data_IF_239972865104
#
_entry.id   IF_239972865104
#
_cell.length_a   1.000
_cell.length_b   1.000
_cell.length_c   1.000
_cell.angle_alpha   90.00
_cell.angle_beta   90.00
_cell.angle_gamma   90.00
#
_symmetry.space_group_name_H-M   'P 1'
#
loop_
_entity.id
_entity.type
_entity.pdbx_description
1 polymer ?
#
# COMPACT_ATOMS: atom_id res chain seq x y z
N UNK A 1 6.99 42.64 -66.70
CA UNK A 1 8.23 42.85 -66.90
C UNK A 1 8.46 43.28 -65.60
N UNK A 2 9.69 42.77 -64.72
CA UNK A 2 10.03 42.14 -63.62
C UNK A 2 9.37 40.73 -63.94
N UNK A 3 9.96 39.56 -63.41
CA UNK A 3 10.80 39.27 -62.83
C UNK A 3 10.98 39.35 -60.98
N UNK A 4 11.36 38.45 -60.38
CA UNK A 4 11.51 37.04 -60.59
C UNK A 4 11.12 36.19 -58.94
N UNK A 5 11.79 35.00 -58.70
CA UNK A 5 12.64 34.02 -59.11
C UNK A 5 12.50 32.63 -58.65
N UNK A 6 13.61 31.81 -58.79
CA UNK A 6 13.94 30.35 -57.90
C UNK A 6 13.11 30.32 -56.77
N UNK A 7 12.96 29.17 -56.69
CA UNK A 7 13.30 27.26 -57.42
C UNK A 7 13.76 26.60 -56.58
N UNK A 8 13.94 25.21 -56.86
CA UNK A 8 14.38 24.01 -56.89
C UNK A 8 13.65 23.00 -55.74
N UNK A 9 13.01 21.95 -55.93
CA UNK A 9 13.97 20.81 -56.90
C UNK A 9 14.00 19.14 -57.18
N UNK A 10 14.24 17.95 -57.83
CA UNK A 10 13.85 17.50 -57.49
C UNK A 10 14.40 16.20 -56.47
N UNK A 11 13.98 14.98 -56.22
CA UNK A 11 12.83 13.95 -57.04
C UNK A 11 13.55 12.50 -57.71
N UNK A 12 13.85 11.62 -57.05
CA UNK A 12 14.58 10.56 -57.48
C UNK A 12 13.74 9.51 -56.59
N UNK A 13 13.54 7.89 -56.67
CA UNK A 13 13.58 7.29 -57.83
C UNK A 13 13.46 5.92 -57.49
N UNK A 14 12.47 5.32 -57.17
CA UNK A 14 12.37 3.82 -58.15
C UNK A 14 12.85 2.22 -56.95
N UNK A 15 12.36 1.42 -57.36
CA UNK A 15 12.97 -0.16 -57.06
C UNK A 15 12.65 -0.72 -56.13
N UNK A 16 11.35 -1.89 -55.98
CA UNK A 16 11.76 -3.21 -56.68
C UNK A 16 12.28 -4.14 -55.47
N UNK A 17 10.60 -5.65 -55.49
CA UNK A 17 11.57 -6.87 -55.01
C UNK A 17 10.30 -7.39 -54.40
N UNK A 18 9.87 -8.55 -55.16
CA UNK A 18 8.54 -9.15 -55.12
C UNK A 18 9.11 -10.85 -54.60
N UNK A 19 9.27 -11.34 -53.52
CA UNK A 19 9.27 -12.44 -53.26
C UNK A 19 8.18 -13.69 -52.36
N UNK A 20 7.41 -14.97 -52.72
CA UNK A 20 6.68 -15.67 -52.22
C UNK A 20 7.78 -16.79 -52.01
N UNK A 21 6.92 -17.24 -50.26
CA UNK A 21 7.31 -18.09 -49.61
C UNK A 21 6.19 -19.02 -48.67
N UNK A 22 6.25 -20.07 -49.39
CA UNK A 22 5.05 -21.20 -48.86
C UNK A 22 6.08 -22.15 -47.66
N UNK A 23 5.35 -22.37 -46.60
CA UNK A 23 5.67 -23.75 -45.84
C UNK A 23 4.77 -23.89 -44.57
N UNK A 24 4.05 -25.04 -45.08
CA UNK A 24 3.29 -25.66 -44.19
C UNK A 24 3.75 -26.28 -42.97
N UNK A 25 2.69 -25.97 -42.20
CA UNK A 25 2.84 -26.77 -40.98
C UNK A 25 1.44 -27.37 -40.09
N UNK A 26 0.60 -28.24 -40.85
CA UNK A 26 -0.74 -28.93 -40.63
C UNK A 26 -0.18 -29.86 -39.35
N UNK A 27 -0.83 -29.78 -38.18
CA UNK A 27 -0.99 -30.86 -37.41
C UNK A 27 -1.82 -30.45 -36.10
N UNK A 28 -3.44 -31.28 -36.76
CA UNK A 28 -4.21 -30.94 -35.58
C UNK A 28 -4.46 -32.29 -34.56
N UNK A 29 -4.64 -31.41 -33.49
CA UNK A 29 -4.61 -32.81 -32.15
C UNK A 29 -6.06 -31.69 -31.15
N UNK A 30 -7.64 -32.19 -31.65
CA UNK A 30 -8.42 -31.31 -30.63
C UNK A 30 -8.37 -32.86 -29.15
N UNK A 31 -8.51 -32.35 -28.03
CA UNK A 31 -9.18 -32.86 -26.97
C UNK A 31 -9.38 -31.86 -26.13
N UNK A 32 -11.11 -31.88 -25.51
CA UNK A 32 -11.63 -31.64 -25.24
C UNK A 32 -11.82 -32.07 -23.44
N UNK A 33 -11.52 -31.53 -22.28
CA UNK A 33 -11.66 -31.57 -20.63
C UNK A 33 -12.03 -30.42 -20.43
N UNK A 34 -12.76 -30.33 -19.55
CA UNK A 34 -13.64 -30.21 -19.20
C UNK A 34 -13.14 -28.98 -17.53
N UNK A 35 -13.15 -28.17 -17.05
CA UNK A 35 -12.67 -27.35 -15.70
C UNK A 35 -13.38 -26.06 -15.00
N UNK A 36 -14.39 -25.70 -15.06
CA UNK A 36 -15.00 -24.34 -15.20
C UNK A 36 -14.69 -24.13 -13.38
N UNK A 37 -13.59 -23.78 -13.72
CA UNK A 37 -12.71 -23.00 -11.84
C UNK A 37 -13.04 -21.31 -12.09
N UNK A 38 -14.04 -21.45 -11.62
CA UNK A 38 -14.31 -19.51 -11.00
C UNK A 38 -13.33 -19.35 -10.32
N UNK A 39 -11.99 -18.74 -10.45
CA UNK A 39 -10.92 -18.58 -9.82
C UNK A 39 -10.99 -16.77 -8.92
N UNK A 40 -11.98 -16.55 -8.31
CA UNK A 40 -12.09 -15.53 -7.44
C UNK A 40 -11.12 -14.72 -6.71
N UNK A 41 -10.56 -15.04 -7.44
CA UNK A 41 -8.85 -14.32 -6.54
C UNK A 41 -8.45 -13.01 -6.94
N UNK A 42 -9.86 -11.92 -6.13
CA UNK A 42 -9.14 -10.51 -5.96
C UNK A 42 -9.22 -10.23 -4.54
N UNK A 43 -8.34 -10.12 -4.30
CA UNK A 43 -7.55 -10.02 -2.93
C UNK A 43 -7.42 -8.03 -2.98
N UNK A 44 -8.34 -7.40 -1.78
CA UNK A 44 -7.74 -6.02 -2.25
C UNK A 44 -7.32 -5.60 -0.27
N UNK A 45 -5.95 -5.87 -0.51
CA UNK A 45 -5.20 -5.26 0.91
C UNK A 45 -4.34 -4.31 -0.10
N UNK A 46 -4.50 -3.34 0.38
CA UNK A 46 -2.89 -2.17 -0.26
C UNK A 46 -2.35 -1.18 0.82
N UNK A 47 -1.05 -2.73 0.95
CA UNK A 47 -0.24 -2.33 2.07
C UNK A 47 -0.02 -1.35 2.66
N UNK A 48 0.93 -1.39 3.56
CA UNK A 48 1.45 0.15 4.27
C UNK A 48 2.08 0.89 3.41
N UNK A 49 2.03 2.19 3.50
CA UNK A 49 3.32 3.09 3.95
C UNK A 49 3.20 3.03 5.90
N UNK A 50 4.57 3.33 6.04
CA UNK A 50 5.22 3.58 7.21
C UNK A 50 5.29 5.12 7.38
N UNK A 51 4.67 6.25 8.30
CA UNK A 51 4.85 6.74 8.85
C UNK A 51 6.49 7.27 9.09
N UNK A 52 7.37 7.17 8.42
CA UNK A 52 8.43 7.17 8.41
C UNK A 52 9.22 8.45 9.12
N UNK A 53 9.16 9.10 10.51
CA UNK A 53 9.54 10.47 11.31
C UNK A 53 10.64 10.39 11.60
N UNK A 54 11.73 10.15 10.81
CA UNK A 54 12.95 9.75 10.98
C UNK A 54 14.18 11.44 11.55
N UNK A 55 13.85 11.72 12.58
CA UNK A 55 14.18 12.20 13.41
C UNK A 55 15.43 12.08 14.35
N UNK A 56 16.27 11.99 13.76
CA UNK A 56 17.85 12.31 14.38
C UNK A 56 18.22 13.28 15.05
N UNK A 57 17.40 13.51 16.22
CA UNK A 57 17.87 14.70 17.26
C UNK A 57 19.04 13.89 18.53
N UNK A 58 19.73 14.29 18.66
CA UNK A 58 20.74 14.05 20.06
C UNK A 58 21.01 15.13 20.69
N UNK A 59 19.97 14.92 21.69
CA UNK A 59 19.94 15.47 22.69
C UNK A 59 19.96 15.19 24.85
N UNK A 60 20.59 15.26 25.45
CA UNK A 60 20.61 14.43 26.62
C UNK A 60 20.03 15.60 27.64
N UNK A 61 18.84 14.54 28.16
CA UNK A 61 18.25 15.77 28.81
C UNK A 61 16.20 15.50 28.81
N UNK A 62 15.79 14.16 28.81
CA UNK A 62 14.81 13.60 28.83
C UNK A 62 14.38 12.47 29.71
N UNK A 63 15.04 12.40 30.19
CA UNK A 63 14.17 10.99 31.27
C UNK A 63 13.48 10.80 32.13
N UNK A 64 12.90 11.63 32.08
CA UNK A 64 11.60 11.78 33.14
C UNK A 64 10.67 11.58 32.13
N UNK A 65 10.47 11.83 30.89
CA UNK A 65 9.34 11.92 29.97
C UNK A 65 9.11 10.40 29.64
N UNK A 66 8.85 9.37 30.17
CA UNK A 66 8.50 8.24 29.57
C UNK A 66 7.43 7.90 29.67
N UNK A 67 6.34 8.56 29.86
CA UNK A 67 4.89 8.56 29.76
C UNK A 67 4.28 7.14 29.65
N UNK A 68 3.33 6.84 30.18
CA UNK A 68 3.08 5.01 30.72
C UNK A 68 2.05 5.29 28.90
N UNK A 69 2.72 4.58 27.89
CA UNK A 69 1.96 3.99 26.70
C UNK A 69 0.63 3.62 26.79
N UNK A 70 -0.41 3.50 26.57
CA UNK A 70 -1.53 2.42 26.80
C UNK A 70 -1.74 1.88 25.22
N UNK A 71 -2.07 1.05 24.83
CA UNK A 71 -2.65 0.18 23.76
C UNK A 71 -4.18 -0.13 23.88
N UNK A 72 -4.77 0.57 22.81
CA UNK A 72 -6.33 0.20 22.49
C UNK A 72 -6.21 -0.78 21.31
N UNK A 73 -6.81 -2.04 21.65
CA UNK A 73 -6.89 -2.93 20.39
C UNK A 73 -8.09 -3.18 19.50
N UNK A 74 -8.98 -2.93 20.05
CA UNK A 74 -10.57 -2.22 19.60
C UNK A 74 -10.65 -0.90 19.21
N UNK A 75 -10.14 0.23 19.20
CA UNK A 75 -10.37 1.68 18.82
C UNK A 75 -11.30 1.92 17.42
N UNK A 76 -11.78 2.81 17.48
CA UNK A 76 -13.07 3.32 16.90
C UNK A 76 -12.41 3.75 15.52
N UNK A 77 -12.45 3.28 14.43
CA UNK A 77 -12.14 3.47 12.84
C UNK A 77 -11.67 4.49 12.55
N UNK A 78 -12.76 6.18 13.39
CA UNK A 78 -12.77 6.77 12.70
C UNK A 78 -11.08 8.10 13.14
N UNK A 79 -10.75 6.98 14.82
CA UNK A 79 -9.40 7.71 15.58
C UNK A 79 -8.57 7.65 15.18
N UNK A 80 -7.92 6.31 14.31
CA UNK A 80 -7.00 5.93 13.74
C UNK A 80 -7.09 6.12 12.36
N UNK A 81 -8.36 6.65 11.62
CA UNK A 81 -8.24 7.40 10.48
C UNK A 81 -7.38 8.91 10.66
N UNK A 82 -8.00 9.66 11.54
CA UNK A 82 -7.16 10.89 12.45
C UNK A 82 -6.01 10.97 12.31
N UNK A 83 -5.48 9.44 12.97
CA UNK A 83 -3.74 9.56 13.63
C UNK A 83 -3.35 9.03 11.90
N UNK A 84 -3.59 8.54 11.16
CA UNK A 84 -3.16 8.08 10.17
C UNK A 84 -2.90 9.06 9.17
N UNK A 85 -3.77 10.09 8.78
CA UNK A 85 -3.91 11.56 7.52
C UNK A 85 -3.10 11.94 8.27
N UNK A 86 -2.69 12.35 9.80
CA UNK A 86 -1.88 12.82 10.01
C UNK A 86 -0.47 12.61 9.87
N UNK A 87 -0.16 11.31 10.31
CA UNK A 87 0.90 10.63 10.29
C UNK A 87 1.68 10.27 8.90
N UNK A 88 0.97 9.95 7.88
CA UNK A 88 1.19 10.22 6.23
C UNK A 88 0.89 11.54 5.77
N UNK A 89 0.99 12.28 6.30
CA UNK A 89 0.67 14.07 5.67
C UNK A 89 1.99 14.16 4.11
N UNK A 90 3.11 13.41 4.58
CA UNK A 90 4.75 13.49 3.89
C UNK A 90 4.93 11.99 3.42
N UNK A 91 3.91 10.90 3.20
CA UNK A 91 4.37 9.76 2.99
C UNK A 91 4.15 9.80 1.04
N UNK A 92 4.91 8.83 0.80
CA UNK A 92 4.81 9.06 -0.96
C UNK A 92 3.47 8.59 -1.71
N UNK A 93 3.15 7.80 -1.13
CA UNK A 93 1.99 6.90 -1.64
C UNK A 93 0.69 7.69 -1.46
N UNK A 94 0.80 8.38 -0.41
CA UNK A 94 -0.53 9.24 0.22
C UNK A 94 -0.37 10.53 -0.50
N UNK A 95 0.74 11.37 -0.65
CA UNK A 95 1.20 12.25 -1.65
C UNK A 95 0.85 12.14 -3.17
N UNK A 96 0.83 10.72 -3.70
CA UNK A 96 0.50 10.48 -4.71
C UNK A 96 -0.81 9.97 -5.10
N UNK A 97 -1.65 9.34 -4.58
CA UNK A 97 -3.72 9.60 -4.41
C UNK A 97 -3.85 10.85 -4.35
N UNK A 98 -3.63 11.30 -2.68
CA UNK A 98 -4.13 12.34 -2.42
C UNK A 98 -3.77 14.08 -2.87
N UNK A 99 -2.57 13.90 -3.31
CA UNK A 99 -1.72 15.20 -3.42
C UNK A 99 -1.76 15.78 -2.47
N UNK A 100 -1.38 17.71 -2.35
CA UNK A 100 -1.19 18.01 -0.99
C UNK A 100 -2.97 18.35 -0.28
N UNK A 101 -3.63 17.44 -0.64
CA UNK A 101 -4.86 17.71 -0.08
C UNK A 101 -5.41 17.00 1.35
N UNK A 102 -4.56 17.86 2.03
CA UNK A 102 -5.40 17.72 3.81
C UNK A 102 -6.61 16.67 3.89
N UNK A 103 -7.86 17.44 3.38
CA UNK A 103 -9.16 17.12 3.21
C UNK A 103 -9.54 16.23 2.63
N UNK A 104 -8.90 15.71 1.38
CA UNK A 104 -8.93 14.33 0.48
C UNK A 104 -8.04 13.56 1.47
N UNK A 105 -7.37 13.73 1.68
CA UNK A 105 -6.40 12.66 2.52
C UNK A 105 -7.06 12.05 4.01
N UNK A 106 -7.86 13.11 4.72
CA UNK A 106 -8.80 13.14 5.74
C UNK A 106 -9.47 11.89 5.62
N UNK A 107 -10.48 12.31 4.53
CA UNK A 107 -11.58 11.64 3.76
C UNK A 107 -11.17 10.16 3.14
N UNK A 108 -10.43 10.19 2.25
CA UNK A 108 -9.90 8.84 2.15
C UNK A 108 -9.31 7.46 3.44
N UNK A 109 -8.27 8.55 4.24
CA UNK A 109 -8.37 7.18 5.58
C UNK A 109 -9.50 6.89 6.33
N UNK A 110 -10.67 8.28 6.39
CA UNK A 110 -11.65 7.17 6.72
C UNK A 110 -12.44 6.54 6.19
N UNK A 111 -12.89 6.93 4.77
CA UNK A 111 -13.24 5.92 3.95
C UNK A 111 -12.36 4.22 3.88
N UNK A 112 -11.37 4.45 4.04
CA UNK A 112 -10.59 2.98 3.92
C UNK A 112 -10.59 2.44 5.49
N UNK A 113 -10.48 2.48 6.60
CA UNK A 113 -10.36 2.38 7.55
C UNK A 113 -12.22 1.68 8.20
N UNK A 114 -12.99 2.90 7.51
CA UNK A 114 -14.43 2.05 7.94
C UNK A 114 -14.86 0.83 7.25
N UNK A 115 -13.64 0.91 6.07
CA UNK A 115 -13.77 -0.61 5.02
C UNK A 115 -13.27 -1.61 5.47
N UNK A 116 -12.13 -1.50 5.95
CA UNK A 116 -10.89 -2.74 6.65
C UNK A 116 -12.19 -2.98 7.97
N UNK A 117 -12.82 -2.26 8.97
CA UNK A 117 -13.24 -2.80 9.82
C UNK A 117 -14.85 -3.62 9.45
N UNK A 118 -15.08 -3.36 7.97
CA UNK A 118 -16.35 -4.83 7.95
C UNK A 118 -15.31 -5.76 7.39
N UNK A 119 -14.28 -6.38 7.33
CA UNK A 119 -13.44 -7.11 6.96
C UNK A 119 -13.11 -8.30 8.44
N UNK A 120 -13.60 -9.28 8.94
CA UNK A 120 -13.54 -10.23 10.04
C UNK A 120 -12.34 -10.38 10.21
N UNK A 121 -12.13 -10.30 11.91
CA UNK A 121 -10.92 -10.72 12.40
C UNK A 121 -9.58 -9.47 12.05
N UNK A 122 -9.96 -8.26 11.38
CA UNK A 122 -8.95 -7.17 10.98
C UNK A 122 -8.98 -6.43 12.17
N UNK A 123 -7.37 -6.24 12.92
CA UNK A 123 -7.14 -5.54 14.07
C UNK A 123 -7.13 -4.04 13.52
N UNK A 124 -7.34 -3.13 14.50
CA UNK A 124 -6.81 -1.88 15.02
C UNK A 124 -6.14 -1.98 15.75
N UNK A 125 -5.37 -0.72 15.82
CA UNK A 125 -4.43 -0.67 17.65
C UNK A 125 -4.12 0.60 17.52
N UNK A 126 -4.75 1.32 18.71
CA UNK A 126 -4.39 3.04 18.82
C UNK A 126 -3.19 2.95 19.82
N UNK A 127 -2.03 3.68 20.30
CA UNK A 127 -1.05 3.90 21.18
C UNK A 127 -1.44 5.45 21.41
N UNK A 128 -1.90 5.49 22.99
CA UNK A 128 -2.30 6.86 23.42
C UNK A 128 -1.06 6.69 24.62
N UNK A 129 -0.89 8.11 25.11
CA UNK A 129 -0.36 8.53 26.14
C UNK A 129 -0.70 8.65 27.55
N UNK A 130 0.23 8.95 28.54
CA UNK A 130 -0.44 8.78 30.11
C UNK A 130 -1.39 9.80 30.41
N UNK A 131 -1.80 10.49 29.58
CA UNK A 131 -3.11 11.55 29.28
C UNK A 131 -4.22 11.28 28.47
N UNK A 132 -3.84 9.92 27.55
CA UNK A 132 -5.05 9.62 26.96
C UNK A 132 -5.02 10.25 25.18
N UNK A 133 -4.19 11.04 25.07
CA UNK A 133 -3.97 11.45 23.90
C UNK A 133 -3.76 10.57 23.04
N UNK A 134 -3.65 10.11 21.61
CA UNK A 134 -3.41 9.65 20.38
C UNK A 134 -2.06 9.98 19.95
N UNK A 135 -1.56 8.86 19.72
CA UNK A 135 0.43 9.19 20.13
C UNK A 135 0.90 8.14 18.15
N UNK A 136 0.01 6.98 18.15
CA UNK A 136 0.53 6.10 17.18
C UNK A 136 -0.94 5.28 16.45
N UNK A 137 -0.90 4.78 15.34
CA UNK A 137 -2.13 3.93 14.95
C UNK A 137 -0.91 2.77 14.32
N UNK A 138 -2.42 1.82 14.13
CA UNK A 138 -1.75 0.86 13.35
C UNK A 138 -3.21 -0.24 13.04
N UNK A 139 -3.39 -1.01 11.56
CA UNK A 139 -4.59 -1.77 11.07
C UNK A 139 -3.75 -2.85 10.10
N UNK A 140 -4.06 -4.11 11.21
CA UNK A 140 -4.33 -5.07 10.14
C UNK A 140 -5.31 -6.38 9.84
N UNK A 141 -5.07 -6.77 8.57
CA UNK A 141 -5.80 -7.63 7.96
C UNK A 141 -5.55 -9.24 7.87
N UNK A 142 -6.39 -9.98 8.20
CA UNK A 142 -6.18 -11.19 7.73
C UNK A 142 -5.84 -11.98 6.63
N UNK A 143 -5.00 -13.15 6.25
CA UNK A 143 -4.66 -13.92 5.31
C UNK A 143 -6.09 -13.99 4.30
N UNK A 144 -5.93 -13.85 3.02
CA UNK A 144 -7.10 -14.50 2.34
C UNK A 144 -8.45 -13.33 2.72
N UNK A 145 -8.38 -12.47 3.30
CA UNK A 145 -9.83 -12.02 3.45
C UNK A 145 -9.70 -10.39 3.45
N UNK A 146 -10.43 -10.19 2.57
CA UNK A 146 -10.46 -8.78 1.52
C UNK A 146 -11.90 -8.05 1.99
N UNK A 147 -12.08 -6.89 2.07
CA UNK A 147 -13.62 -5.84 2.12
C UNK A 147 -14.61 -6.67 1.04
N UNK A 148 -16.13 -7.17 1.76
CA UNK A 148 -16.99 -7.82 0.53
C UNK A 148 -17.04 -6.79 -0.09
N UNK A 149 -17.85 -7.12 -1.26
CA UNK A 149 -18.41 -6.40 -2.60
C UNK A 149 -19.11 -4.65 -2.07
N UNK A 150 -19.99 -4.85 -1.43
CA UNK A 150 -21.26 -3.80 -0.90
C UNK A 150 -20.17 -2.61 -0.20
N UNK A 151 -19.00 -3.16 0.94
CA UNK A 151 -18.34 -2.65 1.52
C UNK A 151 -16.95 -1.56 0.46
N UNK A 152 -16.67 -2.70 -0.84
CA UNK A 152 -15.71 -1.61 -1.70
C UNK A 152 -16.96 -0.75 -2.79
N UNK A 153 -17.87 -0.99 -3.10
CA UNK A 153 -18.74 -0.13 -4.06
C UNK A 153 -18.87 1.04 -2.36
N UNK A 154 -19.02 1.16 -1.49
CA UNK A 154 -19.24 2.02 -0.31
C UNK A 154 -18.56 2.44 -0.49
N UNK A 155 -16.84 1.96 -0.47
CA UNK A 155 -15.49 2.76 -0.07
C UNK A 155 -15.33 3.51 -1.35
N UNK A 156 -15.51 2.99 -2.61
CA UNK A 156 -15.53 3.84 -3.80
C UNK A 156 -16.41 4.92 -4.20
N UNK A 157 -17.93 4.75 -3.86
CA UNK A 157 -18.49 5.98 -3.62
C UNK A 157 -18.08 7.15 -2.70
N UNK A 158 -17.67 6.67 -1.57
CA UNK A 158 -17.08 7.70 -0.41
C UNK A 158 -15.91 8.31 -0.70
N UNK A 159 -14.97 7.42 -1.63
CA UNK A 159 -14.04 8.29 -2.00
C UNK A 159 -14.64 9.24 -3.47
N UNK A 160 -15.27 8.80 -4.13
CA UNK A 160 -15.59 9.67 -5.38
C UNK A 160 -15.63 10.93 -4.46
N UNK A 161 -17.25 10.62 -4.05
CA UNK A 161 -17.81 12.25 -3.78
C UNK A 161 -16.99 12.75 -2.05
N UNK A 162 -16.40 12.46 -1.54
CA UNK A 162 -15.19 12.89 -1.00
C UNK A 162 -13.68 13.54 -1.23
N UNK A 163 -12.73 12.69 -2.38
CA UNK A 163 -12.02 13.17 -2.91
C UNK A 163 -11.63 13.62 -4.55
N UNK A 164 -13.05 12.89 -5.27
CA UNK A 164 -12.81 13.20 -6.53
C UNK A 164 -12.42 11.88 -7.12
N UNK A 165 -12.21 11.93 -8.38
CA UNK A 165 -12.01 10.42 -9.31
C UNK A 165 -10.50 10.47 -9.10
N UNK A 166 -9.98 11.12 -9.01
CA UNK A 166 -7.80 11.03 -9.13
C UNK A 166 -7.91 9.66 -8.16
N UNK A 167 -7.82 10.43 -6.75
CA UNK A 167 -7.70 9.53 -6.02
C UNK A 167 -8.39 8.49 -5.99
N UNK A 168 -9.45 7.97 -6.21
CA UNK A 168 -10.18 6.88 -6.54
C UNK A 168 -9.00 5.87 -7.20
N UNK A 169 -8.45 6.41 -8.75
CA UNK A 169 -8.67 5.54 -9.74
C UNK A 169 -6.49 5.45 -9.91
N UNK A 170 -6.13 6.35 -8.86
CA UNK A 170 -4.91 6.34 -8.09
C UNK A 170 -4.43 5.26 -6.96
N UNK A 171 -5.68 5.13 -6.32
CA UNK A 171 -5.57 3.79 -5.21
C UNK A 171 -6.08 2.68 -5.79
N UNK A 172 -7.25 2.31 -7.19
CA UNK A 172 -7.44 1.11 -7.40
C UNK A 172 -6.13 0.38 -8.12
N UNK A 173 -5.42 1.67 -8.80
CA UNK A 173 -4.03 1.25 -9.59
C UNK A 173 -3.02 1.15 -8.71
N UNK A 174 -3.20 1.29 -7.23
CA UNK A 174 -2.41 1.15 -6.20
C UNK A 174 -2.51 -0.84 -5.84
N UNK A 175 -3.76 -0.68 -5.19
CA UNK A 175 -4.09 -2.18 -5.26
C UNK A 175 -4.19 -3.37 -6.18
N UNK A 176 -4.43 -2.74 -7.30
CA UNK A 176 -3.92 -4.14 -8.22
C UNK A 176 -2.64 -3.76 -8.82
N UNK A 177 -1.71 -2.89 -8.30
CA UNK A 177 0.06 -3.31 -8.02
C UNK A 177 0.63 -4.08 -6.93
N UNK A 178 0.14 -4.12 -6.03
CA UNK A 178 0.53 -4.58 -4.72
C UNK A 178 -0.35 -6.02 -4.27
N UNK A 179 -1.28 -6.36 -4.71
CA UNK A 179 -2.02 -7.40 -4.17
C UNK A 179 -1.09 -8.67 -4.20
N UNK A 180 -0.69 -8.77 -5.54
CA UNK A 180 -0.18 -10.11 -6.24
C UNK A 180 1.23 -9.99 -5.44
N UNK A 181 1.91 -9.49 -4.29
CA UNK A 181 2.91 -9.51 -3.79
C UNK A 181 3.14 -9.90 -2.48
N UNK A 182 1.90 -9.94 -1.67
CA UNK A 182 1.67 -10.85 -0.48
C UNK A 182 1.99 -12.16 -0.20
N UNK A 183 2.70 -12.89 0.23
CA UNK A 183 2.74 -14.18 0.86
C UNK A 183 1.33 -14.83 0.88
N UNK A 184 1.31 -15.94 0.38
CA UNK A 184 0.30 -17.09 0.74
C UNK A 184 0.01 -17.32 2.53
N UNK A 185 -0.91 -16.80 3.07
CA UNK A 185 -1.29 -17.11 4.95
C UNK A 185 -0.89 -16.02 5.22
N UNK A 186 0.24 -15.18 4.76
CA UNK A 186 0.37 -13.74 5.75
C UNK A 186 -0.87 -12.96 6.19
N UNK A 187 -0.48 -12.26 7.23
CA UNK A 187 -1.64 -11.01 7.40
C UNK A 187 -0.98 -9.98 7.26
N UNK A 188 -1.56 -8.68 6.54
CA UNK A 188 -1.09 -7.72 5.75
C UNK A 188 -0.98 -6.86 6.27
N UNK A 189 -0.15 -6.17 6.80
CA UNK A 189 -0.22 -4.17 7.76
C UNK A 189 -0.23 -3.53 6.73
N UNK A 190 -1.86 -2.99 6.69
CA UNK A 190 -2.16 -2.47 6.13
C UNK A 190 -1.93 -0.48 6.27
N UNK A 191 -1.88 -0.21 7.52
CA UNK A 191 -0.89 0.75 7.53
C UNK A 191 -0.74 0.89 9.28
N UNK A 192 0.78 1.86 9.68
CA UNK A 192 0.92 1.98 11.03
C UNK A 192 1.50 3.20 10.48
N UNK A 193 1.45 4.72 11.44
CA UNK A 193 2.13 5.87 11.16
C UNK A 193 2.02 6.40 13.06
N UNK A 194 2.78 7.28 12.95
CA UNK A 194 3.42 7.74 14.63
C UNK A 194 2.93 9.39 14.36
N UNK A 195 2.53 10.32 15.26
CA UNK A 195 1.81 11.52 15.00
C UNK A 195 3.82 12.30 14.79
N UNK A 196 3.87 13.21 14.20
CA UNK A 196 5.02 13.74 13.96
C UNK A 196 5.78 14.28 15.76
N UNK A 197 4.61 14.65 16.17
CA UNK A 197 5.54 15.44 17.16
C UNK A 197 5.62 14.08 18.02
N UNK A 198 5.26 12.89 17.77
CA UNK A 198 5.63 11.66 18.62
C UNK A 198 6.86 10.85 17.97
N UNK A 199 7.58 11.39 16.89
CA UNK A 199 8.67 10.57 16.34
C UNK A 199 10.00 10.42 16.91
N UNK A 200 10.84 10.05 16.58
CA UNK A 200 12.02 9.55 17.21
C UNK A 200 11.89 8.70 18.64
N UNK A 201 10.83 9.03 19.44
CA UNK A 201 11.00 8.42 20.85
C UNK A 201 10.46 7.23 21.11
N UNK A 202 10.48 6.37 19.77
CA UNK A 202 10.26 4.96 19.50
C UNK A 202 8.59 4.09 19.57
N UNK A 203 7.67 5.12 19.51
CA UNK A 203 6.16 4.49 20.15
C UNK A 203 5.80 3.71 18.35
N UNK A 204 6.28 3.76 17.18
CA UNK A 204 6.01 2.77 16.18
C UNK A 204 6.70 1.72 16.19
N UNK A 205 7.69 2.20 17.17
CA UNK A 205 8.29 0.19 17.45
C UNK A 205 7.70 -0.33 18.65
N UNK A 206 7.19 0.43 19.59
CA UNK A 206 6.43 -0.20 21.29
C UNK A 206 4.98 -0.85 19.88
N UNK A 207 4.54 0.46 19.09
CA UNK A 207 3.22 -0.57 18.76
C UNK A 207 3.31 -1.61 17.39
N UNK A 208 3.89 -1.72 16.83
CA UNK A 208 4.45 -2.63 16.08
C UNK A 208 4.76 -4.24 17.02
N UNK A 209 5.85 -4.27 17.61
CA UNK A 209 5.97 -5.41 18.69
C UNK A 209 4.52 -5.78 19.45
N UNK A 210 3.51 -5.30 19.85
CA UNK A 210 2.08 -5.38 20.05
C UNK A 210 1.49 -6.02 18.77
N UNK A 211 1.38 -5.92 17.38
CA UNK A 211 0.85 -6.26 16.80
C UNK A 211 1.52 -7.79 16.35
N UNK A 212 2.68 -7.89 16.02
CA UNK A 212 3.77 -9.02 16.08
C UNK A 212 3.73 -9.52 17.16
N UNK A 213 2.83 -9.56 18.61
CA UNK A 213 2.98 -10.40 19.71
C UNK A 213 1.13 -10.72 19.85
N UNK A 214 0.63 -10.28 19.17
CA UNK A 214 -0.56 -10.35 18.91
C UNK A 214 -1.29 -11.15 17.63
N UNK A 215 -0.68 -10.75 16.53
CA UNK A 215 -0.52 -11.68 15.03
C UNK A 215 -0.74 -13.08 15.52
N UNK A 216 -2.55 -14.13 14.87
CA UNK A 216 -2.30 -15.27 15.51
C UNK A 216 -1.24 -16.34 14.77
N UNK A 217 -0.53 -17.04 15.54
CA UNK A 217 -0.05 -18.27 15.06
C UNK A 217 -0.43 -18.99 14.10
N UNK A 218 -1.58 -19.44 14.08
CA UNK A 218 -1.80 -20.20 12.58
C UNK A 218 -2.14 -18.95 11.50
N UNK A 219 -1.03 -18.83 10.89
CA UNK A 219 -0.45 -17.90 9.79
C UNK A 219 0.92 -17.65 9.11
N UNK A 220 1.02 -17.25 8.16
CA UNK A 220 2.21 -17.23 7.27
C UNK A 220 3.01 -16.19 7.72
N UNK A 221 3.07 -15.74 9.04
CA UNK A 221 3.76 -14.07 9.27
C UNK A 221 3.28 -13.10 8.91
N UNK A 222 3.61 -12.07 8.68
CA UNK A 222 3.67 -10.97 8.75
C UNK A 222 4.02 -10.02 7.49
N UNK A 223 3.08 -9.97 6.10
CA UNK A 223 3.49 -8.96 4.92
C UNK A 223 3.02 -7.08 5.06
N UNK A 224 3.83 -6.40 4.56
CA UNK A 224 4.02 -5.17 4.68
C UNK A 224 4.54 -4.53 2.88
N UNK A 225 4.03 -3.29 2.41
CA UNK A 225 4.85 -2.44 1.92
C UNK A 225 5.63 -1.61 2.42
N UNK A 226 6.21 -0.56 2.06
CA UNK A 226 6.82 0.57 1.67
C UNK A 226 7.40 1.17 0.38
N UNK A 227 6.51 2.63 0.06
CA UNK A 227 6.85 3.12 -0.86
C UNK A 227 8.50 4.40 -0.09
N UNK A 228 8.66 4.57 1.09
CA UNK A 228 9.59 5.04 1.51
C UNK A 228 10.72 4.18 1.65
N UNK A 229 11.86 4.21 0.83
CA UNK A 229 13.79 3.72 1.51
C UNK A 229 13.88 3.49 3.10
N UNK A 230 13.41 4.73 3.35
CA UNK A 230 13.76 5.11 5.30
C UNK A 230 13.38 3.79 5.85
N UNK A 231 12.11 3.16 5.53
CA UNK A 231 11.53 2.20 6.16
C UNK A 231 12.45 0.81 6.09
N UNK A 232 12.78 0.92 4.93
CA UNK A 232 13.39 -0.78 4.90
C UNK A 232 13.89 -1.21 5.92
N UNK A 233 15.25 0.03 6.29
CA UNK A 233 16.04 -0.70 7.20
C UNK A 233 15.29 -0.86 8.36
N UNK A 234 14.59 0.20 8.81
CA UNK A 234 13.68 0.05 10.09
C UNK A 234 13.12 -1.61 10.07
N UNK A 235 12.25 -1.63 9.26
CA UNK A 235 11.17 -3.04 9.01
C UNK A 235 12.66 -4.44 9.12
N UNK A 236 13.72 -4.32 8.82
CA UNK A 236 14.96 -5.40 8.51
C UNK A 236 15.12 -5.78 9.82
N UNK A 237 15.60 -4.61 10.64
CA UNK A 237 16.09 -4.43 12.33
C UNK A 237 14.99 -4.86 12.99
N UNK A 238 13.34 -5.51 12.73
CA UNK A 238 12.78 -5.93 13.04
C UNK A 238 12.26 -8.07 12.44
N UNK A 239 13.10 -8.09 11.37
CA UNK A 239 12.78 -9.40 10.79
C UNK A 239 12.12 -9.46 9.63
N UNK A 240 11.63 -8.62 9.04
CA UNK A 240 11.44 -8.77 7.77
C UNK A 240 12.59 -8.56 6.60
N UNK A 241 12.29 -9.34 5.62
CA UNK A 241 13.30 -9.47 4.49
C UNK A 241 12.47 -8.57 3.16
N UNK A 242 12.88 -8.34 2.36
CA UNK A 242 12.60 -7.77 0.95
C UNK A 242 12.18 -8.96 0.35
N UNK A 243 11.18 -8.84 -0.08
CA UNK A 243 10.81 -10.15 -1.46
C UNK A 243 10.89 -9.75 -2.73
N UNK A 244 10.14 -8.37 -2.80
CA UNK A 244 9.73 -7.95 -3.88
C UNK A 244 9.80 -6.70 -4.05
N UNK A 245 9.99 -5.95 -5.83
CA UNK A 245 10.41 -3.92 -5.51
C UNK A 245 9.18 -4.13 -6.91
N UNK A 246 8.30 -2.96 -6.42
CA UNK A 246 6.88 -2.88 -7.57
C UNK A 246 6.88 -1.69 -7.73
N UNK A 247 6.93 -1.52 -9.34
CA UNK A 247 6.70 0.16 -9.63
C UNK A 247 5.47 0.18 -10.03
N UNK A 248 4.95 1.36 -9.50
CA UNK A 248 3.08 1.45 -9.62
C UNK A 248 3.27 3.07 -10.17
N UNK A 249 3.38 3.70 -11.65
CA UNK A 249 3.14 4.66 -12.08
C UNK A 249 4.72 5.06 -11.52
N UNK A 250 4.50 6.95 -10.91
CA UNK A 250 5.60 7.43 -10.28
C UNK A 250 6.45 6.53 -9.24
N UNK A 251 4.98 5.69 -8.04
CA UNK A 251 5.77 4.90 -6.98
C UNK A 251 6.47 3.78 -7.32
N UNK A 252 7.84 3.73 -6.51
CA UNK A 252 8.31 2.14 -6.28
C UNK A 252 7.71 1.97 -5.08
N UNK A 253 7.82 0.63 -4.43
CA UNK A 253 7.21 0.04 -3.79
C UNK A 253 7.73 -1.00 -3.17
N UNK A 254 8.33 -0.99 -2.31
CA UNK A 254 8.97 -2.53 -1.28
C UNK A 254 8.13 -3.32 -0.93
N UNK A 255 7.77 -4.39 -1.37
CA UNK A 255 7.39 -5.46 -0.40
C UNK A 255 8.27 -6.44 0.32
N UNK A 256 7.33 -6.56 1.90
CA UNK A 256 8.79 -7.24 2.81
C UNK A 256 7.79 -8.44 4.01
N UNK A 257 8.26 -8.77 4.11
CA UNK A 257 7.70 -10.17 4.96
C UNK A 257 8.32 -10.73 5.99
N UNK A 258 7.83 -10.98 7.15
CA UNK A 258 8.46 -11.49 8.29
C UNK A 258 8.03 -12.90 8.68
N UNK A 259 7.93 -14.13 8.70
CA UNK A 259 7.59 -15.21 8.81
C UNK A 259 7.16 -15.06 10.22
N UNK A 260 6.38 -16.36 11.06
CA UNK A 260 6.09 -16.10 11.75
C UNK A 260 7.45 -17.50 12.64
N UNK A 261 7.37 -17.26 14.21
CA UNK A 261 8.36 -17.65 14.20
C UNK A 261 7.22 -19.50 14.52
N UNK A 262 8.73 -20.61 14.70
CA UNK A 262 8.26 -21.64 14.55
C UNK A 262 7.51 -22.35 15.39
N UNK A 263 5.65 -22.51 15.68
CA UNK A 263 5.14 -23.38 16.25
C UNK A 263 6.24 -24.11 17.36
N UNK A 264 6.08 -23.94 18.71
CA UNK A 264 6.28 -25.25 19.88
C UNK A 264 5.28 -26.18 19.45
#
# INVERSE_FOLDING_TARGET
MRDESTGTGAGTGTGAGTGAGTGDVVGGGAGAGGGAGAGGGAGAGGGAGAGGGAGAGGGAGADAAKGQWRVDEAPAPGLCAAVLAAAFATEPVSGWICGDSERARRHWFAATLATHATVPSARRHLLTDGTGHPVAAAVLTPPGAGPGAGAKAVWAVRTLLRCGPGPLIRTLRYLGGTAPAAPDGAWNLEFIGVLPEHTGRGAGRRLLDQLLATAPAPGGGVHLTTADPSNVTIYERLGFTTHARLRIGPITTTAMWRPAPPGE
#
